data_IF_120724667922
#
_entry.id   IF_120724667922
#
_cell.length_a   1.000
_cell.length_b   1.000
_cell.length_c   1.000
_cell.angle_alpha   90.00
_cell.angle_beta   90.00
_cell.angle_gamma   90.00
#
_symmetry.space_group_name_H-M   'P 1'
#
loop_
_entity.id
_entity.type
_entity.pdbx_description
1 polymer ?
#
# COMPACT_ATOMS: atom_id res chain seq x y z
N UNK A 1 26.54 -13.34 12.53
CA UNK A 1 26.51 -12.03 12.05
C UNK A 1 25.53 -11.54 11.71
N UNK A 2 24.99 -11.18 12.50
CA UNK A 2 23.66 -10.11 12.40
C UNK A 2 24.24 -8.71 11.84
N UNK A 3 24.52 -8.52 10.50
CA UNK A 3 24.35 -7.58 9.74
C UNK A 3 22.76 -6.25 10.54
N UNK A 4 23.23 -5.33 11.45
CA UNK A 4 22.34 -4.29 11.59
C UNK A 4 21.58 -3.48 10.13
N UNK A 5 20.49 -3.81 9.80
CA UNK A 5 20.15 -3.15 8.37
C UNK A 5 19.84 -1.83 8.99
N UNK A 6 20.94 -0.20 8.73
CA UNK A 6 20.52 0.95 9.36
C UNK A 6 20.01 1.36 8.63
N UNK A 7 18.75 1.60 8.85
CA UNK A 7 17.43 2.34 8.50
C UNK A 7 18.45 3.98 8.22
N UNK A 8 18.56 4.30 7.05
CA UNK A 8 18.69 5.45 6.43
C UNK A 8 17.48 6.17 5.90
N UNK A 9 17.37 6.74 7.56
CA UNK A 9 15.86 7.58 7.06
C UNK A 9 16.10 9.20 7.41
N UNK A 10 16.85 9.47 6.59
CA UNK A 10 17.43 11.57 6.21
C UNK A 10 17.28 11.29 4.82
N UNK A 11 16.66 12.50 4.70
CA UNK A 11 16.93 13.36 3.31
C UNK A 11 15.86 12.64 1.90
N UNK A 12 14.62 13.02 2.23
CA UNK A 12 13.35 13.18 1.47
C UNK A 12 12.40 13.82 1.51
N UNK A 13 11.96 14.56 2.97
CA UNK A 13 11.21 15.53 3.46
C UNK A 13 11.87 16.93 3.24
N UNK A 14 11.60 17.64 2.41
CA UNK A 14 11.37 18.93 2.47
C UNK A 14 11.32 20.13 1.13
N UNK A 15 9.99 20.34 1.70
CA UNK A 15 9.37 21.93 0.80
C UNK A 15 9.50 21.87 -0.78
N UNK A 16 7.76 21.22 -0.62
CA UNK A 16 7.13 22.15 -2.13
C UNK A 16 7.16 23.82 -2.24
N UNK A 17 7.59 23.68 -3.36
CA UNK A 17 7.89 25.39 -3.98
C UNK A 17 6.12 26.00 -4.29
N UNK A 18 5.65 26.44 -3.71
CA UNK A 18 4.15 26.89 -4.24
C UNK A 18 4.73 28.08 -5.39
N UNK A 19 3.70 27.75 -6.41
CA UNK A 19 3.25 28.87 -7.23
C UNK A 19 1.72 28.44 -8.49
N UNK A 20 0.80 29.41 -7.88
CA UNK A 20 -0.29 29.62 -8.63
C UNK A 20 -1.09 28.47 -9.27
N UNK A 21 -2.34 28.43 -8.49
CA UNK A 21 -3.53 28.73 -8.31
C UNK A 21 -3.95 29.76 -9.66
N UNK A 22 -4.74 30.35 -10.31
CA UNK A 22 -5.71 31.09 -11.32
C UNK A 22 -6.01 30.26 -12.47
N UNK A 23 -6.61 29.59 -13.02
CA UNK A 23 -7.58 29.11 -14.11
C UNK A 23 -8.34 28.50 -14.47
N UNK A 24 -9.65 29.04 -13.22
CA UNK A 24 -10.98 28.84 -13.46
C UNK A 24 -11.35 29.15 -15.19
N UNK A 25 -11.19 27.56 -15.37
CA UNK A 25 -11.60 27.24 -16.93
C UNK A 25 -13.53 26.72 -16.65
N UNK A 26 -13.98 27.58 -16.41
CA UNK A 26 -15.81 26.97 -16.19
C UNK A 26 -16.23 26.29 -17.42
N UNK A 27 -16.09 25.08 -16.74
CA UNK A 27 -16.98 24.19 -17.88
C UNK A 27 -17.95 23.73 -17.11
N UNK A 28 -19.02 24.59 -16.64
CA UNK A 28 -20.62 24.37 -16.47
C UNK A 28 -21.02 22.88 -17.46
N UNK A 29 -20.82 21.53 -17.31
CA UNK A 29 -21.23 20.28 -18.06
C UNK A 29 -22.82 19.85 -16.57
N UNK A 30 -23.60 20.00 -17.62
CA UNK A 30 -25.21 19.26 -17.18
C UNK A 30 -24.86 18.00 -16.67
N UNK A 31 -24.94 17.20 -15.85
CA UNK A 31 -25.11 15.90 -15.49
C UNK A 31 -26.65 15.46 -15.23
N UNK A 32 -27.51 15.13 -15.53
CA UNK A 32 -29.14 14.43 -15.73
C UNK A 32 -28.67 13.39 -14.64
N UNK A 33 -29.72 14.13 -13.07
CA UNK A 33 -29.67 12.71 -12.25
C UNK A 33 -30.97 12.18 -12.74
N UNK A 34 -29.97 10.47 -11.88
CA UNK A 34 -30.61 9.35 -11.72
C UNK A 34 -31.02 9.18 -10.49
N UNK A 35 -31.89 9.15 -9.88
CA UNK A 35 -32.19 8.35 -8.46
C UNK A 35 -32.22 7.24 -8.16
N UNK A 36 -31.71 6.19 -7.75
CA UNK A 36 -31.04 4.81 -7.38
C UNK A 36 -31.33 5.11 -5.83
N UNK A 37 -32.43 4.29 -5.64
CA UNK A 37 -32.91 3.95 -4.05
C UNK A 37 -32.68 2.97 -3.89
N UNK A 38 -31.73 2.54 -2.84
CA UNK A 38 -31.43 0.83 -1.80
C UNK A 38 -30.28 1.77 -0.87
N UNK A 39 -30.70 2.04 0.38
CA UNK A 39 -30.33 1.92 1.90
C UNK A 39 -30.45 0.69 2.39
N UNK A 40 -29.29 -0.24 2.12
CA UNK A 40 -29.34 -1.48 2.63
C UNK A 40 -28.15 -1.45 3.94
N UNK A 41 -28.86 -1.12 5.18
CA UNK A 41 -28.37 -0.53 6.69
C UNK A 41 -27.75 -1.90 7.22
N UNK A 42 -26.87 -2.48 6.82
CA UNK A 42 -26.55 -3.33 7.81
C UNK A 42 -25.47 -3.12 9.04
N UNK A 43 -26.42 -3.30 10.29
CA UNK A 43 -25.65 -3.23 11.19
C UNK A 43 -24.66 -3.80 11.62
N UNK A 44 -23.31 -3.74 10.72
CA UNK A 44 -21.90 -4.72 11.11
C UNK A 44 -21.38 -3.59 11.57
N UNK A 45 -20.71 -4.09 13.00
CA UNK A 45 -19.63 -3.43 13.94
C UNK A 45 -18.36 -2.83 12.86
N UNK A 46 -17.62 -1.60 12.81
CA UNK A 46 -16.75 -1.80 12.13
C UNK A 46 -15.70 -2.38 11.84
N UNK A 47 -15.74 -4.05 11.34
CA UNK A 47 -14.73 -4.76 11.60
C UNK A 47 -13.67 -4.64 10.17
N UNK A 48 -12.84 -4.36 11.17
CA UNK A 48 -11.51 -3.97 9.81
C UNK A 48 -10.81 -5.36 9.81
N UNK A 49 -11.02 -5.77 8.65
CA UNK A 49 -10.25 -7.57 8.43
C UNK A 49 -9.60 -6.84 8.86
N UNK A 50 -8.32 -8.14 9.38
CA UNK A 50 -6.80 -7.92 9.46
C UNK A 50 -6.33 -8.13 8.46
N UNK A 51 -4.91 -7.58 7.78
CA UNK A 51 -4.88 -7.65 6.26
C UNK A 51 -5.31 -6.53 5.37
N UNK A 52 -6.29 -5.57 6.29
CA UNK A 52 -7.07 -4.72 5.33
C UNK A 52 -6.13 -3.25 4.70
N UNK A 53 -6.12 -2.71 3.79
CA UNK A 53 -4.98 -2.10 3.35
C UNK A 53 -4.99 -0.83 4.18
N UNK A 54 -4.27 0.06 5.03
CA UNK A 54 -4.29 0.55 5.77
C UNK A 54 -4.27 0.13 7.31
N UNK A 55 -3.59 -1.26 7.27
CA UNK A 55 -3.04 -1.81 8.60
C UNK A 55 -1.84 -1.70 9.10
N UNK A 56 -0.94 -1.49 8.17
CA UNK A 56 0.51 -0.47 8.47
C UNK A 56 0.84 0.27 7.89
N UNK A 57 1.60 0.72 9.16
CA UNK A 57 1.93 2.67 8.76
C UNK A 57 3.54 2.45 7.79
N UNK A 58 3.63 3.32 7.30
CA UNK A 58 5.12 3.58 6.25
C UNK A 58 5.90 3.19 6.91
N UNK A 59 6.36 3.57 8.42
CA UNK A 59 7.09 3.61 9.54
C UNK A 59 7.32 2.23 9.80
N UNK A 60 6.16 1.27 9.75
CA UNK A 60 6.26 -0.08 9.92
C UNK A 60 6.73 -1.18 8.93
N UNK A 61 6.66 -0.42 7.46
CA UNK A 61 6.91 -1.61 6.94
C UNK A 61 8.32 -2.41 6.75
N UNK A 62 9.60 -1.36 6.75
CA UNK A 62 10.48 -2.02 7.32
C UNK A 62 11.01 -3.38 7.96
N UNK A 63 9.89 -2.98 8.82
CA UNK A 63 9.93 -4.10 9.72
C UNK A 63 9.41 -5.35 9.61
N UNK A 64 8.00 -5.21 9.22
CA UNK A 64 7.15 -6.07 8.97
C UNK A 64 7.72 -6.80 7.31
N UNK A 65 8.35 -6.37 6.77
CA UNK A 65 9.29 -6.55 5.38
C UNK A 65 10.46 -7.35 5.54
N UNK A 66 11.28 -7.25 7.00
CA UNK A 66 12.26 -7.98 7.53
C UNK A 66 11.98 -8.97 7.82
N UNK A 67 10.83 -9.19 8.64
CA UNK A 67 10.11 -10.68 9.25
C UNK A 67 9.70 -11.70 7.81
N UNK A 68 8.65 -10.72 7.36
CA UNK A 68 8.18 -11.46 5.70
C UNK A 68 9.32 -12.18 5.02
N UNK A 69 10.70 -11.88 4.76
CA UNK A 69 11.73 -11.93 3.79
C UNK A 69 12.61 -13.10 4.65
N UNK A 70 12.56 -12.83 6.19
CA UNK A 70 13.92 -13.84 7.09
C UNK A 70 13.86 -15.25 5.91
N UNK A 71 12.73 -15.90 5.64
CA UNK A 71 13.45 -16.88 5.37
C UNK A 71 13.80 -17.60 3.55
N UNK A 72 13.51 -16.43 3.03
CA UNK A 72 14.37 -16.44 1.96
C UNK A 72 15.65 -16.15 1.58
N UNK A 73 16.33 -16.95 0.62
CA UNK A 73 17.94 -16.40 0.39
C UNK A 73 17.94 -15.47 0.14
N UNK A 74 17.19 -14.91 -0.86
CA UNK A 74 16.98 -14.00 -1.93
C UNK A 74 16.88 -12.28 -0.94
N UNK A 75 16.91 -12.39 0.14
CA UNK A 75 16.90 -11.21 0.72
C UNK A 75 17.04 -9.63 0.17
N UNK A 76 17.84 -9.55 -0.48
CA UNK A 76 18.03 -7.92 -0.49
C UNK A 76 17.04 -7.65 -1.73
N UNK A 77 16.89 -8.71 -2.89
CA UNK A 77 15.07 -8.37 -4.10
C UNK A 77 14.08 -8.40 -3.16
N UNK A 78 13.77 -9.54 -2.25
CA UNK A 78 12.42 -9.63 -1.94
C UNK A 78 12.36 -8.20 -0.87
N UNK A 79 13.22 -7.85 -0.05
CA UNK A 79 12.93 -6.37 1.04
C UNK A 79 12.96 -5.60 -0.41
N UNK A 80 13.30 -5.51 -1.08
CA UNK A 80 13.46 -4.26 -2.36
C UNK A 80 11.86 -4.33 -2.55
N UNK A 81 11.25 -5.38 -3.09
CA UNK A 81 10.09 -5.54 -3.51
C UNK A 81 8.86 -5.15 -2.34
N UNK A 82 9.02 -6.04 -1.37
CA UNK A 82 8.03 -6.09 -0.09
C UNK A 82 8.15 -4.62 0.27
N UNK A 83 8.73 -3.95 0.19
CA UNK A 83 8.87 -2.24 0.67
C UNK A 83 8.18 -1.42 -0.31
N UNK A 84 8.51 -1.30 -1.38
CA UNK A 84 7.89 -1.26 -2.60
C UNK A 84 6.03 -1.12 -2.61
N UNK A 85 5.88 -2.91 -2.37
CA UNK A 85 4.57 -2.99 -1.84
C UNK A 85 3.66 -2.42 -0.79
N UNK A 86 4.40 -2.51 0.29
CA UNK A 86 3.64 -1.84 1.31
C UNK A 86 3.96 -0.42 1.74
N UNK A 87 4.57 -0.03 0.83
CA UNK A 87 4.66 1.61 0.61
C UNK A 87 3.35 1.77 -0.21
N UNK A 88 3.06 1.24 -1.12
CA UNK A 88 1.65 1.14 -1.95
C UNK A 88 0.71 0.79 -1.63
N UNK A 89 0.42 0.18 -0.65
CA UNK A 89 -0.44 -0.88 -0.27
C UNK A 89 -1.26 -0.73 1.49
N UNK A 90 0.05 -0.15 2.23
CA UNK A 90 0.14 -0.24 3.44
C UNK A 90 -0.49 -1.49 4.30
N UNK A 91 0.49 -2.56 3.74
CA UNK A 91 -0.19 -3.72 4.29
C UNK A 91 0.95 -5.05 3.77
N UNK A 92 1.26 -5.45 4.54
CA UNK A 92 2.07 -7.03 4.66
C UNK A 92 1.74 -7.63 5.03
N UNK A 93 1.42 -9.14 4.14
CA UNK A 93 0.74 -10.48 4.62
C UNK A 93 1.72 -11.04 5.56
N UNK A 94 0.36 -11.79 5.99
CA UNK A 94 1.10 -12.94 7.59
C UNK A 94 2.28 -13.77 7.01
N UNK A 95 3.25 -14.31 7.88
CA UNK A 95 3.98 -15.16 7.58
C UNK A 95 5.15 -14.96 6.65
N UNK A 96 5.62 -15.50 6.23
CA UNK A 96 7.44 -15.49 5.33
C UNK A 96 6.83 -16.03 4.46
N UNK A 97 5.82 -16.85 3.69
CA UNK A 97 5.32 -16.49 2.39
C UNK A 97 3.42 -16.83 1.95
N UNK A 98 3.85 -17.15 1.19
CA UNK A 98 1.92 -17.13 0.46
C UNK A 98 1.25 -15.97 1.13
N UNK A 99 -0.53 -16.16 1.86
CA UNK A 99 -1.25 -15.85 2.81
C UNK A 99 -1.34 -14.45 1.90
N UNK A 100 -1.46 -14.28 0.28
CA UNK A 100 -1.44 -12.75 0.02
C UNK A 100 -2.52 -11.96 -0.21
N UNK A 101 -3.89 -12.96 -0.57
CA UNK A 101 -5.15 -12.68 0.08
C UNK A 101 -5.55 -11.83 1.40
N UNK A 102 -4.69 -12.24 2.23
CA UNK A 102 -5.13 -10.81 3.44
C UNK A 102 -4.87 -9.64 2.85
N UNK A 103 -4.29 -9.17 2.32
CA UNK A 103 -3.35 -7.78 1.28
C UNK A 103 -4.33 -7.87 -0.16
N UNK A 104 -5.54 -7.66 -0.54
CA UNK A 104 -6.12 -7.67 -1.79
C UNK A 104 -4.96 -6.41 -3.24
N UNK A 105 -4.43 -5.58 -2.31
CA UNK A 105 -3.56 -4.20 -3.02
C UNK A 105 -2.40 -5.15 -3.30
N UNK A 106 -1.71 -5.80 -2.38
CA UNK A 106 -0.31 -6.24 -2.34
C UNK A 106 -0.52 -7.48 -3.24
N UNK A 107 -1.15 -8.53 -3.16
CA UNK A 107 -1.69 -9.54 -4.38
C UNK A 107 -1.69 -9.14 -5.90
N UNK A 108 -2.94 -8.50 -5.67
CA UNK A 108 -3.11 -8.35 -7.05
C UNK A 108 -1.81 -6.72 -7.91
N UNK A 109 -0.91 -6.55 -7.58
CA UNK A 109 -0.20 -5.78 -8.00
C UNK A 109 1.12 -6.75 -9.01
N UNK A 110 0.94 -6.32 -10.01
CA UNK A 110 2.00 -7.04 -11.87
C UNK A 110 2.92 -6.13 -11.23
N UNK A 111 3.41 -6.82 -12.01
CA UNK A 111 4.69 -6.34 -12.57
C UNK A 111 4.57 -5.90 -13.90
N UNK A 112 5.27 -5.20 -15.33
CA UNK A 112 5.47 -4.51 -16.43
C UNK A 112 4.92 -6.11 -17.11
N UNK A 113 5.56 -7.00 -16.94
CA UNK A 113 4.75 -8.81 -17.59
C UNK A 113 3.99 -8.66 -17.50
N UNK A 114 3.16 -8.62 -16.06
CA UNK A 114 2.13 -9.30 -16.08
C UNK A 114 2.46 -10.45 -14.43
N UNK A 115 3.62 -10.81 -14.11
CA UNK A 115 3.80 -11.11 -12.98
C UNK A 115 3.45 -10.72 -11.67
N UNK A 116 3.51 -11.66 -10.50
CA UNK A 116 2.66 -10.98 -9.35
C UNK A 116 4.16 -10.26 -8.98
N UNK A 117 4.08 -9.27 -8.88
CA UNK A 117 4.93 -8.51 -8.24
C UNK A 117 5.97 -8.65 -6.96
N UNK A 118 4.92 -8.90 -6.35
CA UNK A 118 5.09 -8.19 -4.40
C UNK A 118 5.62 -9.97 -3.90
N UNK A 119 6.51 -10.26 -3.47
CA UNK A 119 7.29 -11.45 -2.45
C UNK A 119 5.84 -11.96 -1.26
#
# INVERSE_FOLDING_TARGET
MDVPYARDRSARQYIYAGKKTEFLTRITLHFCSKPAEVSGSTNGGFYRPVGAEGSVSIEECPQKCDYRCSATKRQEPCLKYCNICCQKCLCVPSGTSGNKEECPCYNNLKSSQGNSKCP
#
